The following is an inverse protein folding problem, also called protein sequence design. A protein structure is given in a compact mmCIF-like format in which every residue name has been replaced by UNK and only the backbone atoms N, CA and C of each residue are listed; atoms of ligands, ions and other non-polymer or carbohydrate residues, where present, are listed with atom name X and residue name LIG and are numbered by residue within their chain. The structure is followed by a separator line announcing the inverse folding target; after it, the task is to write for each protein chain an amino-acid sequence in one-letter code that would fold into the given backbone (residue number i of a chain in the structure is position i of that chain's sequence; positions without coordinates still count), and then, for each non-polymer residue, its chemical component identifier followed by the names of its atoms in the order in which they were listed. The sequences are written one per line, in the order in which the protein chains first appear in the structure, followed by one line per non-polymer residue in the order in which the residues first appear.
data_IF_971503069885
#
_entry.id   IF_971503069885
#
_cell.length_a   1.000
_cell.length_b   1.000
_cell.length_c   1.000
_cell.angle_alpha   90.00
_cell.angle_beta   90.00
_cell.angle_gamma   90.00
#
_symmetry.space_group_name_H-M   'P 1'
#
loop_
_entity.id
_entity.type
_entity.pdbx_description
1 polymer ?
#
# COMPACT_ATOMS: atom_id res chain seq x y z
N UNK A 1 6.11 -21.01 -4.77
CA UNK A 1 7.59 -20.45 -5.20
C UNK A 1 8.05 -19.45 -6.82
N UNK A 2 7.39 -19.54 -7.41
CA UNK A 2 7.39 -18.75 -8.75
C UNK A 2 6.55 -17.85 -8.14
N UNK A 3 5.94 -17.71 -8.03
CA UNK A 3 5.07 -16.58 -7.69
C UNK A 3 5.57 -15.76 -6.65
N UNK A 4 6.39 -16.36 -5.32
CA UNK A 4 6.67 -15.50 -4.61
C UNK A 4 7.92 -14.74 -5.50
N UNK A 5 8.70 -15.62 -6.20
CA UNK A 5 10.18 -14.91 -6.96
C UNK A 5 9.77 -13.81 -7.79
N UNK A 6 8.23 -14.04 -7.98
CA UNK A 6 8.03 -12.97 -9.50
C UNK A 6 7.46 -11.61 -8.34
N UNK A 7 6.90 -11.56 -7.13
CA UNK A 7 6.68 -10.84 -6.16
C UNK A 7 7.59 -9.98 -5.60
N UNK A 8 8.87 -11.13 -5.32
CA UNK A 8 10.07 -10.38 -4.32
C UNK A 8 10.68 -9.64 -6.08
N UNK A 9 11.13 -10.42 -7.28
CA UNK A 9 11.43 -9.85 -8.51
C UNK A 9 10.61 -8.55 -8.44
N UNK A 10 9.04 -8.10 -8.57
CA UNK A 10 8.36 -6.88 -9.23
C UNK A 10 8.91 -5.89 -7.67
N UNK A 11 8.56 -6.25 -6.71
CA UNK A 11 9.17 -5.58 -5.32
C UNK A 11 10.72 -4.70 -5.88
N UNK A 12 11.54 -5.46 -6.11
CA UNK A 12 12.51 -4.93 -5.78
C UNK A 12 13.15 -4.37 -7.54
N UNK A 13 12.69 -4.53 -8.58
CA UNK A 13 12.36 -3.47 -9.49
C UNK A 13 12.03 -2.46 -9.77
N UNK A 14 10.44 -2.38 -8.77
CA UNK A 14 9.95 -0.87 -8.17
C UNK A 14 11.12 -0.14 -7.64
N UNK A 15 11.67 -0.69 -6.24
CA UNK A 15 12.86 0.08 -5.38
C UNK A 15 13.93 0.79 -6.16
N UNK A 16 14.33 -0.54 -7.58
CA UNK A 16 15.78 0.29 -7.99
C UNK A 16 15.17 1.03 -9.03
N UNK A 17 14.08 1.42 -9.91
CA UNK A 17 13.69 1.82 -10.82
C UNK A 17 13.17 3.27 -9.66
N UNK A 18 13.05 2.85 -8.61
CA UNK A 18 12.69 4.54 -7.97
C UNK A 18 14.09 5.20 -7.89
N UNK A 19 13.74 6.51 -7.26
CA UNK A 19 15.30 7.30 -6.62
C UNK A 19 15.71 6.78 -5.96
N UNK A 20 17.11 7.12 -5.82
CA UNK A 20 17.91 6.43 -4.67
C UNK A 20 17.28 7.13 -3.01
N UNK A 21 17.22 6.62 -2.42
CA UNK A 21 16.37 6.50 -0.85
C UNK A 21 18.63 6.42 -0.13
N UNK A 22 18.06 7.26 0.88
CA UNK A 22 19.42 7.42 2.24
C UNK A 22 18.84 6.10 2.46
N UNK A 23 19.83 5.69 3.49
CA UNK A 23 19.74 4.83 3.93
C UNK A 23 18.44 4.65 5.36
N UNK A 24 18.57 6.12 5.86
CA UNK A 24 17.20 5.72 6.95
C UNK A 24 16.03 5.82 5.99
N UNK A 25 15.86 6.37 4.97
CA UNK A 25 14.53 6.20 4.07
C UNK A 25 14.11 4.79 3.87
N UNK A 26 15.38 4.03 3.44
CA UNK A 26 15.28 2.31 3.42
C UNK A 26 14.93 1.47 4.80
N UNK A 27 15.67 2.16 5.55
CA UNK A 27 15.36 1.49 7.34
C UNK A 27 14.14 1.40 7.60
N UNK A 28 13.30 3.22 7.57
CA UNK A 28 12.00 3.09 7.73
C UNK A 28 11.16 2.69 6.89
N UNK A 29 11.50 2.84 5.45
CA UNK A 29 10.16 1.52 4.91
C UNK A 29 10.36 0.36 5.41
N UNK A 30 11.21 -0.08 5.92
CA UNK A 30 11.68 -1.53 6.42
C UNK A 30 10.50 -1.54 7.03
N UNK A 31 10.82 -0.74 8.20
CA UNK A 31 10.53 -0.49 9.37
C UNK A 31 8.66 -0.29 9.11
N UNK A 32 7.92 0.27 8.81
CA UNK A 32 6.76 0.18 8.14
C UNK A 32 6.37 -1.50 7.36
N UNK A 33 7.07 -1.60 6.76
CA UNK A 33 6.92 -3.03 6.31
C UNK A 33 6.30 -3.94 7.00
N UNK A 34 7.40 -3.82 8.26
CA UNK A 34 7.44 -5.02 9.15
C UNK A 34 6.31 -4.52 10.38
N UNK A 35 6.01 -3.87 10.23
CA UNK A 35 4.95 -2.78 11.49
C UNK A 35 3.52 -3.08 10.65
N UNK A 36 3.48 -3.16 9.97
CA UNK A 36 2.38 -3.33 8.69
C UNK A 36 1.77 -4.28 8.84
N UNK A 37 2.94 -5.14 8.32
CA UNK A 37 2.97 -6.98 8.11
C UNK A 37 2.16 -7.48 9.43
N UNK A 38 3.17 -6.86 10.61
CA UNK A 38 2.34 -7.64 12.08
C UNK A 38 1.06 -6.94 12.53
N UNK A 39 0.96 -5.83 12.05
CA UNK A 39 -0.40 -5.25 12.65
C UNK A 39 -1.64 -6.14 11.65
N UNK A 40 -1.38 -6.22 10.60
CA UNK A 40 -2.09 -7.19 9.40
C UNK A 40 -2.63 -8.50 10.33
N UNK A 41 -1.50 -9.01 10.68
CA UNK A 41 -1.45 -10.69 10.91
C UNK A 41 -2.29 -10.49 12.48
N UNK A 42 -1.86 -9.85 13.44
CA UNK A 42 -2.47 -9.39 14.41
C UNK A 42 -4.15 -9.14 14.21
N UNK A 43 -4.14 -8.52 13.43
CA UNK A 43 -5.91 -8.19 12.68
C UNK A 43 -6.57 -8.75 11.85
N UNK A 44 -6.36 -10.45 12.18
CA UNK A 44 -6.26 -11.58 10.87
C UNK A 44 -8.14 -11.60 11.41
N UNK A 45 -8.17 -11.68 13.28
CA UNK A 45 -9.34 -11.78 13.35
C UNK A 45 -10.55 -11.24 12.95
N UNK A 46 -10.34 -9.85 12.63
CA UNK A 46 -11.30 -8.92 12.12
C UNK A 46 -11.53 -8.96 10.64
N UNK A 47 -12.03 -9.86 10.38
CA UNK A 47 -12.39 -9.48 8.66
C UNK A 47 -12.17 -8.54 8.09
N UNK A 48 -11.79 -8.29 6.55
CA UNK A 48 -11.48 -6.76 5.98
C UNK A 48 -11.14 -5.62 6.47
N UNK A 49 -10.87 -5.37 8.49
CA UNK A 49 -10.52 -4.78 9.32
C UNK A 49 -9.02 -4.44 9.13
N UNK A 50 -8.30 -4.00 8.10
CA UNK A 50 -6.86 -3.90 8.08
C UNK A 50 -6.16 -2.83 7.81
N UNK A 51 -4.60 -2.43 8.00
CA UNK A 51 -4.27 -1.38 8.14
C UNK A 51 -4.00 -0.69 7.13
N UNK A 52 -3.43 -1.93 5.80
CA UNK A 52 -2.61 -1.78 4.62
C UNK A 52 -3.07 -0.67 3.73
N UNK A 53 -4.61 -0.40 3.61
CA UNK A 53 -5.07 0.18 2.67
C UNK A 53 -3.96 1.78 3.01
N UNK A 54 -4.45 2.29 4.26
CA UNK A 54 -4.05 3.88 4.48
C UNK A 54 -2.40 4.08 4.21
N UNK A 55 -1.52 2.84 5.10
CA UNK A 55 -0.49 2.44 4.61
C UNK A 55 -0.04 3.17 3.25
N UNK A 56 -0.56 2.19 2.45
CA UNK A 56 -0.12 2.36 0.94
C UNK A 56 -0.56 3.45 0.32
N UNK A 57 -1.77 3.92 0.42
CA UNK A 57 -2.07 5.23 -0.12
C UNK A 57 -1.26 6.40 0.55
N UNK A 58 -0.81 6.46 1.97
CA UNK A 58 0.02 7.46 2.67
C UNK A 58 1.70 7.04 2.16
N UNK A 59 2.21 5.79 2.23
CA UNK A 59 3.37 5.51 1.51
C UNK A 59 3.65 5.82 -0.01
N UNK A 60 2.73 5.74 -0.83
CA UNK A 60 2.28 6.49 -2.48
C UNK A 60 2.75 7.60 -2.64
N UNK A 61 1.52 8.68 -1.10
CA UNK A 61 1.66 9.90 -1.25
C UNK A 61 3.30 10.77 -1.29
N UNK A 62 4.17 10.15 -0.18
CA UNK A 62 4.88 10.75 0.32
C UNK A 62 5.88 9.96 -0.40
N UNK A 63 5.97 8.83 -0.75
CA UNK A 63 7.31 7.80 -1.43
C UNK A 63 7.20 7.97 -3.07
N UNK A 64 5.79 8.44 -3.38
CA UNK A 64 6.02 8.01 -4.69
C UNK A 64 5.17 6.72 -5.44
N UNK A 65 4.85 6.58 -6.63
CA UNK A 65 3.87 4.99 -6.73
C UNK A 65 4.96 3.91 -6.69
N UNK A 66 6.46 3.95 -7.16
CA UNK A 66 7.04 2.80 -7.17
C UNK A 66 7.63 2.50 -5.91
N UNK A 67 7.78 2.97 -4.72
CA UNK A 67 8.33 2.84 -3.88
C UNK A 67 6.70 2.49 -2.87
N UNK A 68 5.92 2.99 -3.26
CA UNK A 68 4.60 2.82 -2.47
C UNK A 68 3.96 1.09 -3.27
N UNK A 69 4.35 0.62 -4.40
CA UNK A 69 3.77 -0.21 -5.12
C UNK A 69 4.77 -1.71 -4.21
N UNK A 70 5.99 -1.06 -4.22
CA UNK A 70 7.20 -2.09 -3.50
C UNK A 70 6.15 -2.03 -1.89
N UNK A 71 6.41 -1.39 -1.22
CA UNK A 71 5.42 -1.58 -0.29
C UNK A 71 4.65 -2.38 0.33
N UNK A 72 3.64 -2.26 -0.91
CA UNK A 72 2.62 -2.92 -1.13
C UNK A 72 2.42 -4.49 -1.46
N UNK A 73 3.37 -4.30 -2.05
CA UNK A 73 3.66 -6.01 -2.65
C UNK A 73 4.61 -6.48 -1.56
N UNK A 74 4.89 -5.86 -0.68
CA UNK A 74 6.18 -6.96 0.51
C UNK A 74 5.05 -7.02 1.89
N UNK A 75 4.71 -6.26 1.98
CA UNK A 75 3.32 -6.14 3.05
C UNK A 75 2.46 -7.39 2.63
N UNK A 76 2.34 -7.65 1.31
CA UNK A 76 1.14 -8.65 1.16
C UNK A 76 1.70 -10.05 1.47
N UNK A 77 3.06 -10.32 0.62
CA UNK A 77 3.63 -11.52 0.71
C UNK A 77 4.51 -11.58 1.89
N UNK A 78 4.66 -10.46 2.60
CA UNK A 78 5.16 -11.14 4.32
C UNK A 78 4.16 -11.84 5.21
N UNK A 79 3.09 -10.72 4.74
CA UNK A 79 1.66 -11.13 6.06
C UNK A 79 1.15 -12.67 5.12
N UNK A 80 1.11 -12.63 4.03
CA UNK A 80 0.53 -13.84 3.86
C UNK A 80 1.62 -14.91 3.95
N UNK A 81 2.39 -15.07 4.44
CA UNK A 81 3.27 -16.37 4.28
C UNK A 81 2.69 -16.71 5.87
N UNK A 82 2.52 -15.57 6.67
CA UNK A 82 1.94 -16.17 8.25
C UNK A 82 0.80 -16.47 8.20
N UNK A 83 -0.25 -15.78 7.30
CA UNK A 83 -1.34 -16.07 7.80
C UNK A 83 -2.44 -16.94 6.68
N UNK A 84 -2.42 -16.85 5.25
CA UNK A 84 -2.66 -17.42 4.41
C UNK A 84 -1.93 -17.49 2.97
N UNK A 85 -1.21 -18.38 2.41
CA UNK A 85 -0.34 -18.18 1.01
C UNK A 85 -0.90 -18.66 -0.07
N UNK A 86 -1.37 -18.18 -1.36
CA UNK A 86 -2.16 -18.80 -2.43
C UNK A 86 -2.22 -18.05 -3.48
N UNK A 87 -2.56 -18.36 -4.32
CA UNK A 87 -2.63 -17.61 -5.59
C UNK A 87 -3.36 -15.82 -5.67
N UNK A 88 -4.09 -15.95 -4.87
CA UNK A 88 -5.03 -14.60 -4.55
C UNK A 88 -4.12 -13.35 -3.74
N UNK A 89 -2.52 -14.23 -3.46
CA UNK A 89 -2.03 -13.07 -3.11
C UNK A 89 -1.39 -12.15 -4.16
N UNK A 90 -1.24 -12.35 -5.12
CA UNK A 90 -0.99 -12.37 -6.72
C UNK A 90 -1.58 -10.90 -6.82
N UNK A 91 -3.12 -11.20 -6.71
CA UNK A 91 -4.38 -10.02 -6.75
C UNK A 91 -3.93 -9.19 -5.39
N UNK A 92 -3.94 -9.82 -4.56
CA UNK A 92 -4.06 -9.18 -3.48
C UNK A 92 -2.54 -7.78 -3.34
N UNK A 93 -1.64 -8.24 -3.75
CA UNK A 93 -0.47 -7.69 -3.96
C UNK A 93 -0.74 -6.10 -5.00
N UNK A 94 -1.40 -7.13 -6.36
CA UNK A 94 -1.88 -5.53 -7.14
C UNK A 94 -2.69 -4.80 -6.66
N UNK A 95 -3.55 -5.18 -6.35
CA UNK A 95 -4.89 -4.81 -5.80
C UNK A 95 -4.47 -2.99 -4.80
N UNK A 96 -3.71 -3.55 -3.36
CA UNK A 96 -2.66 -2.83 -2.68
C UNK A 96 -1.80 -2.02 -3.64
N UNK A 97 -1.14 -2.96 -4.51
CA UNK A 97 -0.22 -1.84 -4.84
C UNK A 97 -0.99 -0.35 -6.49
N UNK A 98 -1.99 -1.09 -6.68
CA UNK A 98 -3.08 0.08 -7.72
C UNK A 98 -3.50 1.41 -6.57
N UNK A 99 -4.16 0.72 -4.93
CA UNK A 99 -4.38 1.87 -4.05
C UNK A 99 -2.90 2.54 -3.76
N UNK A 100 -1.49 2.14 -3.54
CA UNK A 100 -0.50 3.08 -3.42
C UNK A 100 -0.23 4.10 -4.57
N UNK A 101 -0.43 3.47 -5.86
CA UNK A 101 -0.09 4.44 -7.36
C UNK A 101 -1.33 5.29 -6.86
N UNK A 102 -2.36 5.25 -6.87
CA UNK A 102 -3.61 5.63 -6.46
C UNK A 102 -3.22 6.95 -5.31
N UNK A 103 -2.69 6.38 -4.22
CA UNK A 103 -1.90 7.65 -3.15
C UNK A 103 -1.03 8.43 -3.71
N UNK A 104 -0.17 8.32 -4.62
CA UNK A 104 1.60 8.69 -5.29
C UNK A 104 0.23 10.15 -6.39
N UNK A 105 -1.33 9.69 -6.74
CA UNK A 105 -1.49 10.85 -7.27
C UNK A 105 -2.66 11.46 -6.89
N UNK A 106 -3.16 11.25 -5.91
CA UNK A 106 -4.08 11.71 -5.27
C UNK A 106 -4.49 13.01 -4.54
N UNK A 107 -3.08 13.63 -4.62
CA UNK A 107 -3.11 15.19 -3.71
C UNK A 107 -3.26 15.12 -2.74
N UNK A 108 -3.11 14.08 -1.48
CA UNK A 108 -3.59 13.84 -0.47
C UNK A 108 -2.51 14.70 0.38
N UNK A 109 -1.31 15.58 0.27
CA UNK A 109 -0.59 16.43 0.35
C UNK A 109 -0.69 17.77 -0.28
N UNK A 110 -0.89 19.04 0.53
CA UNK A 110 -1.02 20.13 0.06
C UNK A 110 -0.24 20.93 0.85
N UNK A 111 0.84 21.34 0.62
CA UNK A 111 1.53 22.33 1.55
C UNK A 111 2.04 21.84 2.83
N UNK A 112 2.84 20.48 2.50
CA UNK A 112 2.86 19.98 3.28
C UNK A 112 1.55 19.77 4.63
N UNK A 113 0.68 19.59 4.38
CA UNK A 113 -0.56 19.51 5.10
C UNK A 113 -1.49 18.27 4.79
N UNK A 114 -1.77 17.39 5.55
CA UNK A 114 -2.37 16.35 5.14
C UNK A 114 -3.53 16.48 4.65
N UNK A 115 -4.75 16.44 3.57
CA UNK A 115 -5.36 16.52 3.30
C UNK A 115 -6.77 15.33 3.89
N UNK A 116 -7.12 15.63 5.06
CA UNK A 116 -7.79 14.18 5.94
C UNK A 116 -9.04 13.80 5.13
N UNK A 117 -9.88 14.50 4.35
CA UNK A 117 -11.09 14.38 3.64
C UNK A 117 -10.82 13.61 2.05
N UNK A 118 -9.56 14.13 1.90
CA UNK A 118 -8.85 13.21 1.13
C UNK A 118 -8.48 11.92 0.96
N UNK A 119 -7.62 11.76 2.26
CA UNK A 119 -7.21 10.72 3.12
C UNK A 119 -8.36 9.61 3.22
N UNK A 120 -9.54 9.81 3.89
CA UNK A 120 -11.25 9.54 3.98
C UNK A 120 -11.55 8.83 2.48
N UNK A 121 -11.94 9.61 1.51
CA UNK A 121 -12.45 9.69 0.57
C UNK A 121 -11.77 8.47 -0.59
N UNK A 122 -10.58 7.90 -0.57
CA UNK A 122 -9.35 7.47 -1.23
C UNK A 122 -9.60 6.31 -0.64
N UNK A 123 -9.23 6.40 0.69
CA UNK A 123 -9.59 5.02 1.48
C UNK A 123 -10.61 3.93 1.51
N UNK A 124 -11.69 4.58 1.55
CA UNK A 124 -13.08 3.81 1.25
C UNK A 124 -13.60 3.74 -0.23
N UNK A 125 -12.85 4.35 -1.07
CA UNK A 125 -13.14 3.82 -2.69
C UNK A 125 -12.08 2.67 -2.52
N UNK A 126 -10.82 2.81 -2.12
CA UNK A 126 -10.06 1.48 -2.08
C UNK A 126 -10.49 0.05 -2.20
N UNK A 127 -11.45 0.20 -1.17
CA UNK A 127 -12.30 -0.90 -0.66
C UNK A 127 -12.87 -1.58 -1.56
N UNK A 128 -13.67 -1.28 -2.77
CA UNK A 128 -14.77 -1.92 -3.49
C UNK A 128 -13.75 -1.96 -4.92
N UNK A 129 -12.40 -1.01 -4.91
CA UNK A 129 -11.57 -0.88 -6.12
C UNK A 129 -10.79 -2.73 -5.85
N UNK A 130 -9.98 -2.68 -4.47
CA UNK A 130 -9.36 -3.96 -4.28
C UNK A 130 -10.38 -4.92 -4.40
N UNK A 131 -11.33 -5.20 -3.87
CA UNK A 131 -12.61 -6.38 -3.91
C UNK A 131 -12.76 -6.59 -4.87
N UNK A 132 -12.67 -5.82 -5.97
CA UNK A 132 -13.02 -6.42 -7.50
C UNK A 132 -11.44 -7.05 -8.16
N UNK A 133 -10.94 -6.54 -8.05
CA UNK A 133 -9.40 -7.27 -8.16
C UNK A 133 -9.48 -7.95 -7.54
N UNK A 134 -9.26 -8.22 -6.03
CA UNK A 134 -9.33 -9.29 -5.59
C UNK A 134 -10.27 -10.92 -6.21
N UNK A 135 -11.66 -10.44 -6.30
CA UNK A 135 -12.43 -11.13 -6.68
C UNK A 135 -12.14 -11.73 -8.48
N UNK A 136 -11.41 -11.23 -8.75
CA UNK A 136 -10.66 -11.72 -9.92
C UNK A 136 -9.67 -13.24 -10.10
N UNK A 137 -8.97 -13.20 -8.83
CA UNK A 137 -8.38 -14.48 -7.94
C UNK A 137 -9.38 -15.60 -8.23
N UNK A 138 -10.73 -15.33 -8.37
CA UNK A 138 -11.70 -16.71 -8.26
C UNK A 138 -12.32 -16.60 -9.84
N UNK A 139 -12.12 -16.24 -10.78
CA UNK A 139 -12.08 -16.20 -12.22
C UNK A 139 -11.84 -17.56 -12.40
N UNK A 140 -12.52 -18.64 -13.26
CA UNK A 140 -12.36 -19.65 -14.19
C UNK A 140 -12.54 -19.76 -15.37
N UNK A 141 -11.93 -20.56 -16.68
CA UNK A 141 -12.18 -20.61 -18.00
C UNK A 141 -13.70 -20.80 -17.86
N UNK A 142 -14.31 -21.55 -17.03
CA UNK A 142 -15.32 -21.97 -17.06
C UNK A 142 -16.85 -21.04 -16.66
N UNK A 143 -16.72 -19.73 -15.80
CA UNK A 143 -17.81 -18.75 -15.06
C UNK A 143 -18.02 -17.96 -16.13
N UNK A 144 -18.85 -17.92 -16.39
CA UNK A 144 -20.19 -17.01 -17.13
C UNK A 144 -20.25 -15.52 -16.18
N UNK A 145 -20.16 -14.49 -17.16
CA UNK A 145 -20.53 -13.29 -16.86
C UNK A 145 -21.76 -12.85 -15.40
N UNK A 146 -22.53 -13.64 -15.97
CA UNK A 146 -23.44 -13.77 -15.08
C UNK A 146 -23.07 -14.01 -13.59
N UNK A 147 -22.42 -15.15 -13.21
CA UNK A 147 -21.72 -15.77 -12.25
C UNK A 147 -20.89 -15.00 -11.79
N UNK A 148 -20.22 -14.12 -12.61
CA UNK A 148 -18.99 -12.64 -11.78
C UNK A 148 -20.15 -12.17 -11.31
N UNK A 149 -20.95 -11.63 -11.80
CA UNK A 149 -21.69 -10.45 -11.14
C UNK A 149 -22.29 -10.95 -9.65
N UNK A 150 -22.81 -12.26 -9.69
CA UNK A 150 -22.95 -12.53 -8.58
C UNK A 150 -21.78 -12.85 -7.56
N UNK A 151 -21.13 -13.07 -7.98
CA UNK A 151 -19.42 -13.29 -6.92
C UNK A 151 -18.92 -11.36 -6.45
N UNK A 152 -19.18 -10.75 -7.11
CA UNK A 152 -19.29 -9.15 -6.90
C UNK A 152 -20.05 -8.96 -6.17
N UNK A 153 -21.48 -9.37 -6.33
CA UNK A 153 -22.51 -9.01 -5.54
C UNK A 153 -22.24 -9.39 -3.96
N UNK A 154 -22.00 -10.51 -3.73
CA UNK A 154 -21.72 -11.55 -2.46
C UNK A 154 -20.45 -10.91 -1.85
N UNK A 155 -19.45 -10.15 -2.93
CA UNK A 155 -18.18 -9.25 -2.37
C UNK A 155 -19.19 -7.98 -1.20
N UNK A 156 -20.25 -7.21 -1.64
CA UNK A 156 -20.37 -6.09 -1.16
C UNK A 156 -20.14 -5.81 0.23
N UNK A 157 -20.78 -6.67 0.95
CA UNK A 157 -20.47 -6.78 2.40
C UNK A 157 -19.55 -6.47 2.92
N UNK A 158 -18.55 -7.42 2.67
CA UNK A 158 -16.98 -7.47 2.88
C UNK A 158 -16.17 -5.96 2.47
N UNK A 159 -16.65 -5.66 1.48
CA UNK A 159 -16.37 -4.37 0.45
C UNK A 159 -17.04 -2.54 2.28
N UNK A 160 -17.87 -3.22 2.27
CA UNK A 160 -18.65 -1.94 2.98
C UNK A 160 -18.00 -2.64 4.49
N UNK A 161 -17.35 -3.44 4.87
CA UNK A 161 -16.74 -3.61 6.79
C UNK A 161 -15.46 -2.98 5.79
N UNK A 162 -14.79 -3.09 5.11
CA UNK A 162 -13.15 -3.02 4.56
C UNK A 162 -13.22 -1.17 4.75
N UNK A 163 -14.23 -0.67 3.48
CA UNK A 163 -14.30 0.33 3.60
C UNK A 163 -14.94 1.54 5.09
N UNK A 164 -15.14 1.04 5.60
CA UNK A 164 -15.76 1.55 6.72
C UNK A 164 -14.39 1.06 8.23
N UNK A 165 -13.05 0.03 8.06
CA UNK A 165 -12.03 -0.43 8.87
C UNK A 165 -11.03 0.84 7.87
N UNK A 166 -11.12 0.82 6.80
CA UNK A 166 -10.34 1.87 5.86
C UNK A 166 -10.44 3.47 6.66
N UNK A 167 -11.21 3.88 6.80
CA UNK A 167 -12.18 5.24 7.37
C UNK A 167 -11.45 5.15 8.89
N UNK A 168 -11.75 3.97 9.53
CA UNK A 168 -11.42 4.06 10.69
C UNK A 168 -9.54 4.43 11.41
N UNK A 169 -9.28 3.17 10.05
CA UNK A 169 -7.71 3.82 10.15
C UNK A 169 -7.33 4.99 9.75
N UNK A 170 -7.83 5.65 8.72
CA UNK A 170 -7.72 7.03 8.37
C UNK A 170 -7.75 7.95 9.38
N UNK A 171 -8.69 7.70 10.07
CA UNK A 171 -9.32 9.29 11.18
C UNK A 171 -8.32 8.75 12.24
N UNK A 172 -8.06 7.35 12.59
CA UNK A 172 -7.14 7.32 13.81
C UNK A 172 -5.45 7.29 13.90
N UNK A 173 -4.79 6.44 12.51
CA UNK A 173 -3.49 6.56 11.86
C UNK A 173 -3.07 7.41 11.08
N UNK A 174 -4.26 8.09 10.60
CA UNK A 174 -3.76 8.83 9.29
C UNK A 174 -2.53 10.21 9.37
N UNK A 175 -2.81 11.02 10.49
CA UNK A 175 -1.73 12.01 10.95
C UNK A 175 -0.59 11.74 11.36
N UNK A 176 -0.80 10.40 11.91
CA UNK A 176 0.59 10.04 12.70
C UNK A 176 1.19 9.12 11.28
N UNK A 177 0.78 8.65 11.01
CA UNK A 177 1.83 8.33 9.52
C UNK A 177 2.33 9.40 8.73
N UNK A 178 1.05 10.28 8.51
CA UNK A 178 1.82 11.09 7.59
C UNK A 178 2.83 12.19 8.05
N UNK A 179 2.90 12.50 9.75
CA UNK A 179 3.85 13.07 10.62
C UNK A 179 5.76 11.95 10.65
N UNK A 180 4.87 10.94 10.47
CA UNK A 180 6.38 9.83 10.38
C UNK A 180 6.93 10.20 8.93
N UNK A 181 6.27 10.12 8.02
CA UNK A 181 6.52 9.66 6.11
C UNK A 181 6.76 11.41 6.28
N UNK A 182 7.15 12.43 6.71
CA UNK A 182 7.11 13.80 6.25
C UNK A 182 8.46 13.94 7.09
N UNK A 183 8.86 13.70 8.00
CA UNK A 183 10.14 13.23 9.06
C UNK A 183 11.09 12.61 7.66
N UNK A 184 10.61 11.56 7.28
CA UNK A 184 11.67 11.03 6.18
C UNK A 184 11.96 12.21 4.76
N UNK A 185 10.81 12.56 4.21
CA UNK A 185 11.32 13.19 2.83
C UNK A 185 12.21 14.44 3.33
N UNK A 186 11.88 15.48 4.44
CA UNK A 186 12.81 16.20 5.00
C UNK A 186 14.12 15.75 4.99
N UNK A 187 14.24 14.96 5.44
CA UNK A 187 15.67 14.36 5.90
C UNK A 187 16.37 14.03 4.54
N UNK A 188 15.86 13.34 3.52
CA UNK A 188 15.77 13.12 2.23
C UNK A 188 16.20 14.31 1.59
N UNK A 189 15.47 15.19 1.88
CA UNK A 189 15.78 16.69 0.95
C UNK A 189 16.85 17.67 1.56
N UNK A 190 17.40 17.41 2.88
CA UNK A 190 18.44 17.96 3.30
C UNK A 190 19.60 16.89 3.02
N UNK A 191 19.81 15.94 3.19
CA UNK A 191 21.24 14.66 2.85
C UNK A 191 21.15 14.89 1.22
N UNK A 192 20.56 15.65 0.44
CA UNK A 192 20.62 15.48 -0.97
C UNK A 192 20.99 17.45 -1.70
N UNK A 193 20.57 17.99 -0.22
CA UNK A 193 20.81 19.38 -0.66
C UNK A 193 22.30 19.73 -0.03
N UNK A 194 22.89 18.80 0.89
CA UNK A 194 23.92 18.87 1.25
C UNK A 194 25.31 17.96 0.71
N UNK A 195 25.05 16.93 -0.07
CA UNK A 195 26.16 16.43 -1.15
C UNK A 195 25.79 16.93 -2.54
N UNK A 196 25.03 17.95 -2.99
CA UNK A 196 25.62 18.77 -4.05
C UNK A 196 26.29 20.22 -4.13
N UNK A 197 26.51 20.46 -2.72
CA UNK A 197 27.25 21.74 -1.86
C UNK A 197 28.77 21.17 -2.09
N UNK A 198 28.61 20.01 -2.01
CA UNK A 198 30.08 19.69 -1.48
C UNK A 198 30.60 18.44 -3.03
N UNK A 199 29.51 18.08 -4.14
CA UNK A 199 30.15 18.09 -5.21
C UNK A 199 30.49 19.29 -6.37
N UNK A 200 30.58 20.46 -5.84
CA UNK A 200 30.54 21.63 -6.50
C UNK A 200 31.92 22.10 -6.38
N UNK A 201 32.89 21.41 -5.29
CA UNK A 201 34.35 21.67 -5.07
C UNK A 201 35.22 20.96 -5.60
N UNK A 202 34.76 19.77 -6.48
CA UNK A 202 35.93 18.93 -6.81
C UNK A 202 35.64 18.72 -8.16
#
# INVERSE_FOLDING_TARGET
MLLDIALVSAAFAFLLSAPRANRMTAAMLLTMVLATTALRVVMQPLPNVQPVTVAALLVGAHLGAKRGAAFAILVTLLSNLLISHGWWTLFQAIGWSVVAVMGANARMIVDGRLQMQRLCMFAAISAPLFGLISTLSLVSSEMSFGQFMVLLAQGLPFDVIHALGNLAFAVWTGAMLHHFLSGLTATEEEVLAVGDVHGLDA
#
